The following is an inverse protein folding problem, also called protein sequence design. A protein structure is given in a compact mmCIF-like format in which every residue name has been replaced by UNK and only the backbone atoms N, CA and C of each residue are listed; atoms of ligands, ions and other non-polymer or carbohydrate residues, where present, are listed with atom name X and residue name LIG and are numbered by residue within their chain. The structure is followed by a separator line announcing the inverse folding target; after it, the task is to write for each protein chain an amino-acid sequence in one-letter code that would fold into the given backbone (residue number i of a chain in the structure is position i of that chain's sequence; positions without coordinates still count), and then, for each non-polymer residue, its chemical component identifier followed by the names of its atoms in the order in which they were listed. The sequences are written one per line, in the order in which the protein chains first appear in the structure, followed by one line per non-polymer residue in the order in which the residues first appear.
data_IF_577312584138
#
_entry.id   IF_577312584138
#
_cell.length_a   1.000
_cell.length_b   1.000
_cell.length_c   1.000
_cell.angle_alpha   90.00
_cell.angle_beta   90.00
_cell.angle_gamma   90.00
#
_symmetry.space_group_name_H-M   'P 1'
#
loop_
_entity.id
_entity.type
_entity.pdbx_description
1 polymer ?
#
# COMPACT_ATOMS: atom_id res chain seq x y z
N UNK A 1 30.42 -28.55 55.81
CA UNK A 1 28.87 -28.81 55.31
C UNK A 1 28.29 -28.57 54.57
N UNK A 2 28.92 -28.92 53.31
CA UNK A 2 27.40 -30.00 52.68
C UNK A 2 26.08 -28.86 52.25
N UNK A 3 26.05 -29.09 50.73
CA UNK A 3 25.75 -29.72 49.93
C UNK A 3 25.81 -28.66 48.42
N UNK A 4 25.28 -29.51 47.33
CA UNK A 4 25.50 -29.76 45.89
C UNK A 4 23.81 -29.21 45.77
N UNK A 5 23.24 -28.64 44.35
CA UNK A 5 21.82 -28.75 44.37
C UNK A 5 21.25 -29.84 43.11
N UNK A 6 20.50 -29.79 42.02
CA UNK A 6 19.76 -28.74 41.35
C UNK A 6 18.34 -29.01 40.86
N UNK A 7 17.23 -28.41 39.87
CA UNK A 7 16.82 -28.82 39.18
C UNK A 7 15.98 -27.44 37.83
N UNK A 8 16.24 -27.95 36.70
CA UNK A 8 15.77 -27.12 35.51
C UNK A 8 13.96 -27.23 35.87
N UNK A 9 13.69 -26.18 34.80
CA UNK A 9 12.94 -26.56 33.90
C UNK A 9 12.34 -24.71 32.81
N UNK A 10 13.79 -25.05 31.86
CA UNK A 10 13.27 -24.29 30.52
C UNK A 10 12.55 -25.09 29.89
N UNK A 11 11.15 -24.60 29.57
CA UNK A 11 10.43 -25.74 28.34
C UNK A 11 10.83 -24.14 26.75
N UNK A 12 11.72 -24.69 26.07
CA UNK A 12 12.04 -24.52 24.60
C UNK A 12 11.40 -25.57 23.91
N UNK A 13 10.76 -25.50 22.80
CA UNK A 13 10.69 -26.17 21.58
C UNK A 13 9.85 -26.18 20.73
N UNK A 14 9.98 -25.43 19.62
CA UNK A 14 10.51 -25.80 19.09
C UNK A 14 10.72 -25.62 17.14
N UNK A 15 12.41 -24.95 17.05
CA UNK A 15 12.67 -24.86 15.64
C UNK A 15 13.81 -26.16 16.05
N UNK A 16 13.52 -26.92 14.77
CA UNK A 16 14.65 -27.86 13.84
C UNK A 16 14.30 -27.97 12.71
N UNK A 17 15.20 -27.96 11.61
CA UNK A 17 15.68 -27.95 10.45
C UNK A 17 15.51 -29.08 9.53
N UNK A 18 16.05 -28.99 8.12
CA UNK A 18 15.72 -29.99 7.30
C UNK A 18 16.36 -31.31 7.28
N UNK A 19 16.02 -32.42 7.10
CA UNK A 19 17.10 -33.50 7.05
C UNK A 19 16.93 -34.19 5.76
N UNK A 20 18.14 -34.46 5.09
CA UNK A 20 18.37 -35.33 4.15
C UNK A 20 18.29 -37.38 4.33
N UNK A 21 17.80 -37.68 2.82
CA UNK A 21 18.14 -39.07 2.58
C UNK A 21 17.91 -40.14 3.53
N UNK A 22 16.79 -40.84 3.41
CA UNK A 22 17.11 -42.10 3.47
C UNK A 22 16.59 -42.92 2.44
N UNK A 23 17.50 -44.18 1.94
CA UNK A 23 17.55 -44.99 0.89
C UNK A 23 16.07 -45.95 1.49
N UNK A 24 15.41 -46.33 0.84
CA UNK A 24 14.57 -47.69 1.10
C UNK A 24 14.36 -48.33 -0.56
N UNK A 25 14.90 -49.89 -0.18
CA UNK A 25 14.80 -50.29 -1.19
C UNK A 25 14.15 -51.22 -1.49
N UNK A 26 13.45 -51.69 -3.07
CA UNK A 26 12.85 -52.27 -4.06
C UNK A 26 11.90 -53.38 -3.17
N UNK A 27 10.44 -53.19 -3.38
CA UNK A 27 9.79 -54.41 -3.79
C UNK A 27 9.20 -54.12 -5.42
N UNK A 28 9.32 -55.11 -5.83
CA UNK A 28 8.82 -55.14 -7.19
C UNK A 28 7.26 -55.31 -7.10
N UNK A 29 6.65 -54.43 -7.88
CA UNK A 29 5.08 -54.29 -8.54
C UNK A 29 5.45 -54.41 -10.22
N UNK A 30 5.24 -55.61 -10.95
CA UNK A 30 5.53 -55.59 -12.30
C UNK A 30 4.21 -54.75 -12.74
N UNK A 31 4.36 -53.42 -13.88
CA UNK A 31 3.39 -52.82 -14.61
C UNK A 31 4.19 -51.56 -15.22
N UNK A 32 4.09 -51.92 -16.70
CA UNK A 32 4.29 -50.86 -18.07
C UNK A 32 4.97 -49.98 -17.88
N UNK A 33 6.08 -50.41 -18.79
CA UNK A 33 6.93 -49.21 -19.40
C UNK A 33 6.05 -48.29 -20.65
N UNK A 34 5.49 -47.51 -19.91
CA UNK A 34 4.68 -46.21 -21.07
C UNK A 34 5.57 -45.28 -21.41
N UNK A 35 6.15 -45.71 -22.45
CA UNK A 35 7.03 -44.61 -23.17
C UNK A 35 6.42 -43.34 -23.48
N UNK A 36 6.15 -42.32 -22.43
CA UNK A 36 5.95 -40.95 -23.46
C UNK A 36 6.62 -40.53 -23.52
N UNK A 37 6.69 -39.89 -24.75
CA UNK A 37 7.25 -39.26 -25.85
C UNK A 37 8.01 -37.90 -25.06
N UNK A 38 8.98 -38.07 -25.31
CA UNK A 38 9.77 -36.54 -24.64
C UNK A 38 9.16 -35.03 -25.24
N UNK A 39 7.88 -34.69 -25.25
CA UNK A 39 7.49 -33.43 -25.70
C UNK A 39 8.03 -32.12 -25.11
N UNK A 40 8.82 -31.83 -25.92
CA UNK A 40 9.45 -30.35 -25.42
C UNK A 40 8.06 -29.74 -25.33
N UNK A 41 7.66 -29.05 -24.54
CA UNK A 41 6.83 -28.19 -24.16
C UNK A 41 7.62 -26.77 -24.10
N UNK A 42 7.46 -26.50 -25.20
CA UNK A 42 7.11 -25.24 -26.18
C UNK A 42 5.96 -24.37 -25.45
N UNK A 43 6.28 -23.81 -24.34
CA UNK A 43 5.40 -22.72 -23.58
C UNK A 43 5.07 -22.15 -24.49
N UNK A 44 3.20 -21.95 -25.10
CA UNK A 44 3.03 -21.03 -25.79
C UNK A 44 2.62 -19.97 -25.32
N UNK A 45 2.62 -19.12 -26.36
CA UNK A 45 3.09 -17.68 -26.35
C UNK A 45 1.95 -17.52 -25.21
N UNK A 46 2.78 -16.49 -23.92
CA UNK A 46 2.08 -16.40 -22.89
C UNK A 46 0.69 -15.49 -23.22
N UNK A 47 -0.52 -15.70 -23.65
CA UNK A 47 -1.51 -14.69 -23.84
C UNK A 47 -2.20 -14.64 -22.30
N UNK A 48 -0.92 -13.59 -21.27
CA UNK A 48 -1.56 -12.99 -20.80
C UNK A 48 -2.77 -12.08 -21.44
N UNK A 49 -3.56 -12.15 -20.30
CA UNK A 49 -4.97 -11.47 -20.63
C UNK A 49 -4.73 -10.29 -19.95
N UNK A 50 -4.28 -8.98 -20.85
CA UNK A 50 -3.37 -7.99 -20.68
C UNK A 50 -5.03 -7.12 -20.16
N UNK A 51 -5.13 -6.59 -19.24
CA UNK A 51 -6.13 -5.62 -18.52
C UNK A 51 -6.31 -4.75 -19.39
N UNK A 52 -7.25 -4.28 -20.33
CA UNK A 52 -6.89 -3.15 -21.23
C UNK A 52 -7.26 -1.95 -19.93
N UNK A 53 -7.85 -1.89 -19.10
CA UNK A 53 -8.16 -1.02 -18.11
C UNK A 53 -7.97 -1.04 -16.86
N UNK A 54 -7.36 -0.56 -15.72
CA UNK A 54 -7.17 -0.49 -14.36
C UNK A 54 -8.29 0.37 -13.62
N UNK A 55 -9.13 -0.20 -12.78
CA UNK A 55 -9.02 0.84 -11.78
C UNK A 55 -8.56 0.80 -10.35
N UNK A 56 -8.22 2.21 -10.27
CA UNK A 56 -6.97 2.89 -9.33
C UNK A 56 -8.19 3.96 -8.27
N UNK A 57 -7.41 3.45 -7.05
CA UNK A 57 -8.41 3.90 -5.73
C UNK A 57 -6.84 5.12 -5.14
N UNK A 58 -7.43 6.26 -5.55
CA UNK A 58 -6.05 7.29 -4.95
C UNK A 58 -6.77 7.96 -3.70
N UNK A 59 -6.44 8.15 -2.44
CA UNK A 59 -6.70 8.86 -1.27
C UNK A 59 -5.80 9.85 -1.27
N UNK A 60 -6.90 10.83 -1.18
CA UNK A 60 -6.57 12.29 -0.88
C UNK A 60 -5.97 12.39 0.57
N UNK A 61 -5.08 13.58 0.71
CA UNK A 61 -5.09 14.08 1.91
C UNK A 61 -5.79 14.78 2.11
N UNK A 62 -6.24 14.19 3.39
CA UNK A 62 -7.58 14.79 4.42
C UNK A 62 -8.86 14.62 3.65
N UNK A 63 -8.96 14.04 2.81
CA UNK A 63 -10.44 13.79 1.75
C UNK A 63 -10.78 12.53 2.67
N UNK A 64 -12.35 12.31 2.48
CA UNK A 64 -13.26 11.16 3.41
C UNK A 64 -13.25 10.19 2.71
N UNK A 65 -12.36 9.80 1.63
CA UNK A 65 -12.43 8.70 0.82
C UNK A 65 -11.60 8.77 -0.48
N UNK A 66 -11.36 7.75 -1.24
CA UNK A 66 -10.61 7.68 -2.48
C UNK A 66 -11.47 7.91 -3.69
N UNK A 67 -11.21 8.75 -4.29
CA UNK A 67 -11.08 9.18 -5.73
C UNK A 67 -10.75 7.65 -6.62
N UNK A 68 -12.09 7.43 -7.63
CA UNK A 68 -11.77 6.33 -8.31
C UNK A 68 -11.39 6.37 -9.59
N UNK A 69 -10.07 6.01 -10.26
CA UNK A 69 -9.57 6.53 -11.61
C UNK A 69 -9.71 5.40 -12.96
N UNK A 70 -10.48 5.34 -13.82
CA UNK A 70 -10.33 4.37 -14.53
C UNK A 70 -9.20 4.35 -15.68
N UNK A 71 -8.27 3.93 -16.06
CA UNK A 71 -7.29 3.92 -16.73
C UNK A 71 -6.53 3.31 -17.42
N UNK A 72 -5.47 3.41 -18.28
CA UNK A 72 -4.96 1.95 -19.39
C UNK A 72 -3.72 1.79 -18.81
N UNK A 73 -3.56 0.52 -18.30
CA UNK A 73 -2.26 -0.05 -17.85
C UNK A 73 -0.87 1.06 -17.98
N UNK A 74 -0.62 1.28 -19.27
CA UNK A 74 0.39 2.24 -20.03
C UNK A 74 0.52 3.76 -19.74
N UNK A 75 -0.72 4.30 -19.23
CA UNK A 75 -0.48 5.52 -18.54
C UNK A 75 0.63 5.39 -17.95
N UNK A 76 1.43 6.81 -17.68
CA UNK A 76 2.04 7.10 -16.42
C UNK A 76 1.76 7.36 -15.15
N UNK A 77 2.52 7.27 -13.97
CA UNK A 77 1.64 8.28 -12.74
C UNK A 77 1.58 9.97 -12.88
N UNK A 78 1.86 10.51 -13.72
CA UNK A 78 2.14 11.81 -13.85
C UNK A 78 0.61 11.64 -14.52
N UNK A 79 0.17 11.20 -15.54
CA UNK A 79 -1.34 11.20 -15.69
C UNK A 79 -2.95 10.90 -14.53
N UNK A 80 -2.10 9.76 -13.49
CA UNK A 80 -2.92 9.41 -12.83
C UNK A 80 -3.37 10.55 -11.88
N UNK A 81 -2.02 11.46 -11.73
CA UNK A 81 -2.04 12.30 -10.67
C UNK A 81 -3.08 13.57 -11.34
N UNK A 82 -2.97 13.84 -12.27
CA UNK A 82 -3.63 14.58 -13.21
C UNK A 82 -5.25 14.49 -13.15
N UNK A 83 -5.65 13.64 -13.69
CA UNK A 83 -6.83 12.98 -13.60
C UNK A 83 -7.82 12.27 -12.11
N UNK A 84 -6.74 12.31 -11.27
CA UNK A 84 -7.42 12.20 -10.01
C UNK A 84 -8.14 13.80 -9.25
N UNK A 85 -6.81 14.65 -9.61
CA UNK A 85 -7.14 16.43 -9.71
C UNK A 85 -8.53 16.36 -10.03
N UNK A 86 -8.37 16.58 -11.52
CA UNK A 86 -9.91 17.01 -12.61
C UNK A 86 -10.56 16.41 -11.89
N UNK A 87 -11.08 14.96 -10.93
CA UNK A 87 -12.06 13.61 -10.67
C UNK A 87 -12.58 14.62 -9.12
N UNK A 88 -11.68 14.90 -8.81
CA UNK A 88 -11.70 15.48 -6.95
C UNK A 88 -12.50 16.80 -7.45
N UNK A 89 -12.07 17.49 -8.12
CA UNK A 89 -12.44 19.12 -8.25
C UNK A 89 -13.92 19.14 -9.28
N UNK A 90 -14.29 18.66 -9.60
CA UNK A 90 -15.46 17.98 -10.49
C UNK A 90 -16.23 17.22 -9.23
N UNK A 91 -16.38 16.49 -8.59
CA UNK A 91 -16.73 15.88 -7.40
C UNK A 91 -17.33 17.12 -6.64
N UNK A 92 -16.33 18.09 -6.41
CA UNK A 92 -16.29 19.35 -5.49
C UNK A 92 -16.04 18.66 -3.88
N UNK A 93 -15.26 17.71 -4.50
CA UNK A 93 -14.78 16.95 -2.76
C UNK A 93 -14.18 18.05 -1.77
N UNK A 94 -14.09 17.41 -0.77
CA UNK A 94 -13.71 18.64 0.81
C UNK A 94 -12.56 17.66 1.19
N UNK A 95 -11.39 18.56 1.83
CA UNK A 95 -11.06 19.57 1.68
C UNK A 95 -10.69 20.45 0.00
N UNK A 96 -11.46 21.49 0.09
CA UNK A 96 -11.22 21.69 -1.39
C UNK A 96 -9.28 21.83 -1.32
N UNK A 97 -9.12 21.69 -2.64
CA UNK A 97 -7.77 21.66 -3.75
C UNK A 97 -7.08 23.00 -3.43
N UNK A 98 -6.41 23.56 -2.87
CA UNK A 98 -5.97 25.28 -2.98
C UNK A 98 -4.99 25.18 -4.27
N UNK A 99 -4.48 23.95 -4.18
CA UNK A 99 -3.30 24.34 -5.52
C UNK A 99 -3.82 22.99 -6.22
N UNK A 100 -3.99 23.27 -7.37
CA UNK A 100 -4.17 21.91 -8.72
C UNK A 100 -3.47 21.42 -9.61
N UNK A 101 -2.52 22.21 -9.58
CA UNK A 101 -0.75 21.86 -10.14
C UNK A 101 -0.64 20.58 -9.80
N UNK A 102 -0.30 19.75 -10.71
CA UNK A 102 -0.02 18.43 -10.14
C UNK A 102 1.63 18.38 -10.18
N UNK A 103 2.15 19.65 -10.32
CA UNK A 103 3.69 20.06 -9.66
C UNK A 103 3.99 20.12 -8.54
N UNK A 104 3.03 20.50 -7.41
CA UNK A 104 3.20 20.47 -5.93
C UNK A 104 2.60 19.46 -5.38
N UNK A 105 2.27 17.89 -5.90
CA UNK A 105 1.50 16.92 -5.46
C UNK A 105 2.61 15.58 -5.87
N UNK A 106 2.20 15.43 -4.83
CA UNK A 106 2.96 13.31 -5.17
C UNK A 106 2.34 12.61 -4.70
N UNK A 107 2.31 11.50 -5.62
CA UNK A 107 2.13 10.35 -5.46
C UNK A 107 2.93 8.83 -4.44
N UNK A 108 1.96 8.83 -3.99
CA UNK A 108 2.68 7.57 -2.96
C UNK A 108 1.97 6.20 -3.01
N UNK A 109 2.66 5.19 -2.34
CA UNK A 109 1.98 3.57 -2.40
C UNK A 109 1.09 3.91 -1.17
N UNK A 110 1.21 4.96 -0.31
CA UNK A 110 0.43 4.62 0.96
C UNK A 110 0.75 6.06 1.92
N UNK A 111 0.13 6.25 3.07
CA UNK A 111 0.43 7.76 3.72
C UNK A 111 1.52 7.30 4.54
N UNK A 112 1.94 6.22 4.86
CA UNK A 112 3.40 5.79 5.48
C UNK A 112 4.63 5.40 4.43
N UNK A 113 4.40 5.33 3.74
CA UNK A 113 5.67 5.81 2.08
C UNK A 113 6.16 7.32 2.12
N UNK A 114 7.66 6.85 2.55
CA UNK A 114 8.22 8.26 2.86
C UNK A 114 9.11 8.52 0.99
N UNK A 115 8.81 7.53 -0.17
CA UNK A 115 9.31 8.08 -1.49
C UNK A 115 8.21 8.23 -2.16
N UNK A 116 8.37 9.11 -2.81
CA UNK A 116 7.05 9.54 -4.01
C UNK A 116 7.48 8.59 -5.08
N UNK A 117 6.58 8.08 -5.67
CA UNK A 117 6.48 7.44 -7.30
C UNK A 117 6.95 8.42 -8.26
N UNK A 118 7.78 8.39 -9.47
CA UNK A 118 8.25 8.88 -10.44
C UNK A 118 7.10 9.15 -11.52
N UNK A 119 7.35 10.68 -11.86
CA UNK A 119 5.72 10.65 -12.87
C UNK A 119 5.85 10.10 -14.15
N UNK A 120 6.96 9.03 -14.34
CA UNK A 120 7.23 8.50 -16.00
C UNK A 120 6.87 7.28 -15.72
N UNK A 121 6.83 6.66 -14.17
CA UNK A 121 6.49 5.44 -14.03
C UNK A 121 5.44 4.77 -14.64
N UNK A 122 5.29 3.57 -15.50
CA UNK A 122 3.70 3.19 -15.91
C UNK A 122 2.98 2.59 -14.90
N UNK A 123 1.83 2.37 -14.89
CA UNK A 123 1.10 2.44 -13.74
C UNK A 123 1.00 0.50 -14.10
N UNK A 124 1.16 -0.44 -15.19
CA UNK A 124 1.40 -1.46 -14.65
C UNK A 124 2.65 -2.16 -13.85
N UNK A 125 3.61 -1.39 -13.92
CA UNK A 125 5.05 -1.37 -13.15
C UNK A 125 4.87 -1.49 -11.66
N UNK A 126 3.72 -0.74 -11.11
CA UNK A 126 3.29 -0.42 -9.43
C UNK A 126 3.34 -1.58 -8.94
N UNK A 127 2.48 -2.45 -9.63
CA UNK A 127 1.87 -3.56 -8.70
C UNK A 127 0.27 -3.17 -7.45
N UNK A 128 0.43 -2.17 -7.33
CA UNK A 128 -0.87 -1.56 -6.34
C UNK A 128 -1.79 -1.00 -7.50
N UNK A 129 -2.76 -1.15 -6.97
CA UNK A 129 -4.25 -0.33 -7.47
C UNK A 129 -4.62 0.87 -6.30
N UNK A 130 -4.05 0.91 -5.31
CA UNK A 130 -4.47 1.43 -3.88
C UNK A 130 -3.21 2.75 -4.19
N UNK A 131 -3.35 4.05 -3.78
CA UNK A 131 -1.99 5.31 -4.25
C UNK A 131 -2.63 6.30 -2.87
N UNK A 132 -1.59 6.49 -2.46
CA UNK A 132 -2.16 8.18 -1.70
C UNK A 132 -1.81 9.45 -2.15
N UNK A 133 -2.00 10.59 -2.75
CA UNK A 133 -1.80 11.50 -2.88
C UNK A 133 -1.36 12.53 -1.94
N UNK A 134 -0.54 13.13 -1.56
CA UNK A 134 -0.53 14.23 -1.12
C UNK A 134 0.54 15.81 -1.77
N UNK A 135 0.21 17.02 -0.95
CA UNK A 135 1.22 17.63 -1.16
C UNK A 135 2.71 17.41 -1.00
N UNK A 136 3.26 17.84 -2.08
CA UNK A 136 5.45 17.70 -1.75
C UNK A 136 5.16 18.89 -0.66
N UNK A 137 6.44 18.06 -0.01
CA UNK A 137 6.76 18.98 1.02
C UNK A 137 7.68 20.13 0.21
N UNK A 138 7.34 21.27 0.69
CA UNK A 138 7.93 22.33 0.23
C UNK A 138 9.43 22.77 1.67
N UNK A 139 10.22 23.04 1.24
CA UNK A 139 11.45 23.36 2.41
C UNK A 139 11.18 24.02 3.41
N UNK A 140 10.29 25.11 3.10
CA UNK A 140 9.61 25.78 4.17
C UNK A 140 8.50 25.52 4.95
N UNK A 141 8.48 25.26 5.90
CA UNK A 141 7.38 24.72 7.23
C UNK A 141 6.94 23.08 7.06
N UNK A 142 7.66 21.87 7.32
CA UNK A 142 7.11 21.04 8.01
C UNK A 142 6.34 22.16 9.01
N UNK A 143 4.91 21.95 9.09
CA UNK A 143 3.77 22.39 10.41
C UNK A 143 4.05 21.71 11.33
N UNK A 144 5.38 21.60 12.30
CA UNK A 144 5.26 21.12 13.45
C UNK A 144 3.73 21.20 14.00
N UNK A 145 2.75 20.63 14.96
CA UNK A 145 2.01 20.47 15.90
C UNK A 145 1.98 21.61 16.84
N UNK A 146 2.78 22.02 16.99
CA UNK A 146 3.82 23.14 18.10
C UNK A 146 2.59 24.90 18.66
N UNK A 147 2.50 25.18 16.57
CA UNK A 147 1.86 26.48 16.85
C UNK A 147 0.81 26.75 17.15
N UNK A 148 -0.20 25.78 16.86
CA UNK A 148 -1.76 26.03 16.46
C UNK A 148 -2.22 26.39 17.60
N UNK A 149 -1.97 26.35 18.98
CA UNK A 149 -2.41 26.89 20.48
C UNK A 149 -2.38 28.14 20.92
N UNK A 150 -1.51 28.82 20.03
CA UNK A 150 -0.93 30.38 20.05
C UNK A 150 -2.63 30.85 19.19
N UNK A 151 -2.99 30.34 17.97
CA UNK A 151 -3.92 30.69 17.50
C UNK A 151 -5.91 30.48 17.54
N UNK A 152 -5.58 29.67 18.70
CA UNK A 152 -7.04 29.36 19.42
C UNK A 152 -7.08 30.63 20.52
N UNK A 153 -6.67 30.97 21.31
CA UNK A 153 -6.50 31.90 21.99
C UNK A 153 -7.90 33.30 21.76
N UNK A 154 -7.68 33.34 20.51
CA UNK A 154 -8.64 34.61 20.11
C UNK A 154 -9.96 34.54 19.26
N UNK A 155 -9.81 32.91 18.70
CA UNK A 155 -11.73 32.79 18.38
C UNK A 155 -12.04 31.94 19.76
N UNK A 156 -12.79 32.29 20.60
CA UNK A 156 -13.86 31.76 21.70
C UNK A 156 -14.60 31.34 20.66
N UNK A 157 -14.80 29.95 20.66
CA UNK A 157 -15.97 29.10 20.11
C UNK A 157 -17.14 29.37 20.72
N UNK A 158 -18.53 29.81 19.46
CA UNK A 158 -19.18 30.06 20.80
C UNK A 158 -19.94 29.48 21.25
N UNK A 159 -19.57 28.37 21.41
CA UNK A 159 -20.27 27.05 21.94
C UNK A 159 -20.50 26.99 23.07
N UNK A 160 -20.47 28.47 24.15
CA UNK A 160 -20.94 28.52 25.81
C UNK A 160 -22.52 28.93 25.48
N UNK A 161 -22.91 29.16 24.83
CA UNK A 161 -24.53 29.35 24.73
C UNK A 161 -25.56 28.60 24.60
N UNK A 162 -25.13 27.36 24.39
CA UNK A 162 -26.34 26.13 24.40
C UNK A 162 -26.62 25.69 25.79
N UNK A 163 -25.55 25.67 27.07
CA UNK A 163 -25.94 25.25 28.68
C UNK A 163 -26.57 26.07 28.98
N UNK A 164 -27.05 27.35 28.47
CA UNK A 164 -27.67 28.66 29.70
C UNK A 164 -29.40 28.91 29.11
N UNK A 165 -29.86 27.37 28.37
CA UNK A 165 -31.34 27.04 28.50
C UNK A 165 -31.85 25.80 29.20
N UNK A 166 -30.80 25.46 30.01
CA UNK A 166 -30.99 24.00 30.63
C UNK A 166 -31.07 24.55 32.12
N UNK A 167 -30.27 25.57 32.31
CA UNK A 167 -30.95 26.04 33.85
C UNK A 167 -32.20 27.12 34.18
#
# INVERSE_FOLDING_TARGET
MTSRPPLLRRHNCGQLPPNSVAHSELVRRRGGLISVPGGKLTLPPEITRRFTKLLLNVNIQGSLGPVQVVMSPENAVGDLIKAAIEIYVKEMRRPLLNESDPRHLELHYSQFSLESLKAEDKLINLGSRNFYLCRKPTSVSNSTCSDEAKKVAKSAFPFTKFMDFLL
#
